data_IF_603783280452
#
_entry.id   IF_603783280452
#
_cell.length_a   1.000
_cell.length_b   1.000
_cell.length_c   1.000
_cell.angle_alpha   90.00
_cell.angle_beta   90.00
_cell.angle_gamma   90.00
#
_symmetry.space_group_name_H-M   'P 1'
#
loop_
_entity.id
_entity.type
_entity.pdbx_description
1 polymer ?
#
# COMPACT_ATOMS: atom_id res chain seq x y z
N UNK A 1 -23.39 9.44 -15.26
CA UNK A 1 -21.99 8.84 -14.87
C UNK A 1 -22.07 7.21 -15.69
N UNK A 2 -21.88 7.01 -16.21
CA UNK A 2 -21.89 5.64 -16.18
C UNK A 2 -21.02 4.76 -15.36
N UNK A 3 -21.36 3.58 -14.94
CA UNK A 3 -21.24 2.64 -13.89
C UNK A 3 -20.18 1.81 -14.91
N UNK A 4 -18.67 1.41 -14.32
CA UNK A 4 -17.58 0.85 -15.16
C UNK A 4 -16.12 0.65 -14.35
N UNK A 5 -16.53 0.99 -12.91
CA UNK A 5 -15.17 0.44 -11.78
C UNK A 5 -15.37 -1.10 -11.27
N UNK A 6 -15.57 -2.13 -12.44
CA UNK A 6 -15.38 -3.68 -11.84
C UNK A 6 -14.49 -4.26 -12.40
N UNK A 7 -13.03 -3.91 -11.56
CA UNK A 7 -12.05 -4.69 -11.13
C UNK A 7 -11.52 -3.47 -10.78
N UNK A 8 -11.00 -4.02 -9.59
CA UNK A 8 -10.85 -3.69 -8.03
C UNK A 8 -9.48 -3.06 -7.91
N UNK A 9 -8.97 -1.78 -8.69
CA UNK A 9 -7.77 -0.99 -8.43
C UNK A 9 -8.61 -0.06 -7.33
N UNK A 10 -7.19 -0.14 -6.08
CA UNK A 10 -7.39 0.99 -5.34
C UNK A 10 -7.09 2.06 -6.08
N UNK A 11 -7.12 3.80 -5.67
CA UNK A 11 -6.85 4.78 -6.22
C UNK A 11 -5.53 4.28 -5.99
N UNK A 12 -4.46 5.13 -6.91
CA UNK A 12 -2.81 4.93 -7.31
C UNK A 12 -2.60 5.70 -6.67
N UNK A 13 -1.18 5.91 -5.59
CA UNK A 13 -0.23 6.79 -4.80
C UNK A 13 -0.46 6.08 -3.39
N UNK A 14 -0.52 4.96 -3.25
CA UNK A 14 -0.48 3.97 -1.88
C UNK A 14 1.00 4.78 -1.20
N UNK A 15 1.70 5.94 -1.11
CA UNK A 15 3.04 6.21 -0.79
C UNK A 15 3.16 7.49 0.11
N UNK A 16 4.10 7.18 1.32
CA UNK A 16 3.91 7.88 2.54
C UNK A 16 4.14 9.48 1.51
N UNK A 17 3.70 10.32 2.56
CA UNK A 17 3.09 11.56 2.20
C UNK A 17 2.02 12.09 1.11
N UNK A 18 1.51 11.06 0.37
CA UNK A 18 0.41 11.46 -0.82
C UNK A 18 -0.72 10.36 0.26
N UNK A 19 -0.75 9.44 0.82
CA UNK A 19 -1.37 8.33 1.67
C UNK A 19 -0.77 7.97 2.73
N UNK A 20 -0.79 7.78 3.51
CA UNK A 20 -1.55 8.85 4.24
C UNK A 20 -1.70 10.17 3.64
N UNK A 21 -2.65 11.19 3.45
CA UNK A 21 -2.23 12.55 3.14
C UNK A 21 -1.48 13.40 4.29
N UNK A 22 -0.68 14.08 3.93
CA UNK A 22 0.67 14.76 4.94
C UNK A 22 -0.24 15.78 5.19
N UNK A 23 -0.81 16.94 5.08
CA UNK A 23 -1.69 17.69 5.53
C UNK A 23 -2.83 17.80 6.50
N UNK A 24 -3.40 16.70 6.27
CA UNK A 24 -4.78 15.44 6.90
C UNK A 24 -3.95 15.51 8.37
N UNK A 25 -2.68 14.95 8.63
CA UNK A 25 -1.82 14.59 9.52
C UNK A 25 -1.37 16.49 10.33
N UNK A 26 -0.76 17.16 8.95
CA UNK A 26 -0.20 18.49 10.01
C UNK A 26 -1.44 19.16 10.49
N UNK A 27 -2.89 18.81 10.47
CA UNK A 27 -3.82 19.60 10.17
C UNK A 27 -4.58 19.55 12.13
N UNK A 28 -4.78 17.99 12.00
CA UNK A 28 -5.46 17.01 12.57
C UNK A 28 -4.95 16.27 13.33
N UNK A 29 -2.94 16.38 13.31
CA UNK A 29 -2.18 15.23 14.41
C UNK A 29 -3.09 13.59 13.94
N UNK A 30 -3.03 12.78 15.34
CA UNK A 30 -3.67 11.37 15.41
C UNK A 30 -4.74 11.35 14.65
N UNK A 31 -5.54 12.48 14.84
CA UNK A 31 -7.26 11.89 14.57
C UNK A 31 -7.15 12.03 12.62
N UNK A 32 -6.51 12.83 12.04
CA UNK A 32 -6.61 12.97 10.92
C UNK A 32 -5.68 11.44 9.91
N UNK A 33 -4.47 11.54 10.88
CA UNK A 33 -3.97 9.50 10.53
C UNK A 33 -5.23 8.58 10.75
N UNK A 34 -6.30 8.55 11.93
CA UNK A 34 -7.13 7.75 12.03
C UNK A 34 -7.79 7.62 11.50
N UNK A 35 -8.70 8.54 10.11
CA UNK A 35 -9.34 9.08 9.27
C UNK A 35 -8.74 8.77 7.98
N UNK A 36 -7.69 8.65 7.82
CA UNK A 36 -7.31 8.19 7.01
C UNK A 36 -6.91 6.99 6.17
N UNK A 37 -6.70 5.87 8.01
CA UNK A 37 -6.95 4.74 7.58
C UNK A 37 -7.84 4.39 7.98
N UNK A 38 -9.34 4.75 8.39
CA UNK A 38 -10.74 4.49 8.01
C UNK A 38 -10.53 4.27 6.60
N UNK A 39 -10.09 5.44 6.14
CA UNK A 39 -10.60 5.55 4.43
C UNK A 39 -9.59 4.45 3.67
N UNK A 40 -8.40 3.87 4.20
CA UNK A 40 -7.76 2.90 3.44
C UNK A 40 -8.53 1.70 3.70
N UNK A 41 -9.23 1.14 4.97
CA UNK A 41 -9.99 -0.07 5.26
C UNK A 41 -11.17 0.18 4.02
N UNK A 42 -12.45 1.27 4.05
CA UNK A 42 -12.99 1.49 3.29
C UNK A 42 -12.89 1.42 2.17
N UNK A 43 -11.62 1.32 1.42
CA UNK A 43 -11.05 1.88 0.00
C UNK A 43 -10.95 -0.11 -0.51
N UNK A 44 -10.70 -0.95 0.89
CA UNK A 44 -9.89 -2.13 0.53
C UNK A 44 -11.44 -3.05 0.50
N UNK A 45 -11.98 -2.78 1.64
CA UNK A 45 -13.45 -3.58 2.02
C UNK A 45 -14.68 -3.19 0.61
N UNK A 46 -14.19 -2.32 0.12
CA UNK A 46 -15.02 -1.84 -0.84
C UNK A 46 -15.37 -2.76 -2.45
N UNK A 47 -13.82 -3.33 -2.59
CA UNK A 47 -13.06 -4.42 -3.69
C UNK A 47 -13.99 -5.90 -3.25
N UNK A 48 -15.05 -6.30 -3.84
CA UNK A 48 -15.87 -6.98 -4.40
C UNK A 48 -15.17 -8.73 -3.95
N UNK A 49 -13.72 -8.42 -5.14
CA UNK A 49 -13.11 -9.72 -5.68
C UNK A 49 -11.35 -9.40 -5.02
N UNK A 50 -10.61 -8.50 -5.40
CA UNK A 50 -9.62 -8.42 -5.35
C UNK A 50 -8.84 -6.75 -5.76
N UNK A 51 -8.22 -6.57 -4.30
CA UNK A 51 -7.82 -4.79 -4.51
C UNK A 51 -6.51 -4.86 -4.40
N UNK A 52 -6.23 -3.95 -5.97
CA UNK A 52 -4.74 -4.26 -6.05
C UNK A 52 -4.38 -2.84 -5.98
N UNK A 53 -3.30 -2.65 -4.65
CA UNK A 53 -2.33 -1.70 -4.56
C UNK A 53 -1.49 -1.31 -4.86
N UNK A 54 -1.17 -0.09 -5.47
CA UNK A 54 0.24 0.49 -6.37
C UNK A 54 0.52 1.88 -5.37
N UNK A 55 2.52 1.76 -5.98
CA UNK A 55 2.82 2.76 -5.50
C UNK A 55 3.98 3.19 -5.97
N UNK A 56 4.32 4.31 -6.00
CA UNK A 56 5.79 5.06 -7.34
C UNK A 56 6.50 4.88 -6.25
N UNK A 57 7.79 4.59 -6.48
CA UNK A 57 9.01 4.97 -6.04
C UNK A 57 9.59 5.70 -6.31
N UNK A 58 9.75 6.15 -7.44
CA UNK A 58 10.20 7.84 -7.69
C UNK A 58 9.11 8.49 -8.33
N UNK A 59 8.59 9.76 -8.11
CA UNK A 59 7.46 10.50 -8.12
C UNK A 59 8.00 11.82 -8.81
N UNK A 60 7.54 12.56 -9.74
CA UNK A 60 7.57 14.08 -10.21
C UNK A 60 6.39 15.39 -9.50
N UNK A 61 7.28 15.86 -8.77
CA UNK A 61 6.68 16.40 -7.73
C UNK A 61 6.91 17.93 -7.55
N UNK A 62 6.49 19.26 -8.36
CA UNK A 62 6.82 20.72 -8.59
C UNK A 62 7.95 20.68 -9.57
N UNK A 63 8.26 19.63 -9.91
CA UNK A 63 9.14 19.74 -11.40
C UNK A 63 10.52 18.53 -10.81
N UNK A 64 10.49 18.12 -9.40
CA UNK A 64 11.42 17.44 -8.94
C UNK A 64 11.16 16.39 -8.63
N UNK A 65 11.80 15.49 -8.96
CA UNK A 65 12.06 13.88 -8.40
C UNK A 65 12.20 13.70 -7.24
N UNK A 66 11.34 13.01 -6.63
CA UNK A 66 11.29 12.99 -4.96
C UNK A 66 11.03 11.09 -5.22
N UNK A 67 11.61 10.31 -4.05
CA UNK A 67 11.68 8.68 -3.90
C UNK A 67 10.82 9.29 -2.91
N UNK A 68 9.87 7.94 -2.81
CA UNK A 68 8.34 7.73 -2.75
C UNK A 68 8.70 6.75 -2.20
N UNK A 69 8.34 6.51 -0.56
CA UNK A 69 8.11 5.41 0.01
C UNK A 69 6.87 4.78 -0.34
N UNK A 70 6.40 3.23 0.28
CA UNK A 70 5.19 2.40 0.43
C UNK A 70 4.64 3.14 1.28
N UNK A 71 2.57 3.31 1.07
CA UNK A 71 2.28 3.84 2.11
C UNK A 71 2.57 2.84 3.57
N UNK A 72 2.70 3.49 4.71
CA UNK A 72 2.71 3.16 6.34
C UNK A 72 1.33 1.69 6.62
N UNK A 73 0.58 2.19 5.56
CA UNK A 73 -0.96 1.25 5.87
C UNK A 73 -0.66 0.22 5.28
N UNK A 74 0.24 -0.29 4.28
CA UNK A 74 0.93 -1.57 3.37
C UNK A 74 1.50 -2.73 4.57
N UNK A 75 1.82 -2.07 5.18
CA UNK A 75 2.96 -3.20 6.34
C UNK A 75 1.41 -3.43 7.62
N UNK A 76 0.68 -2.90 7.84
CA UNK A 76 -0.97 -3.25 8.40
C UNK A 76 -1.27 -4.19 8.14
N UNK A 77 -1.29 -4.47 7.17
CA UNK A 77 -2.51 -5.35 6.07
C UNK A 77 -1.57 -6.98 6.66
N UNK A 78 -2.90 -7.93 6.99
CA UNK A 78 -2.28 -9.15 7.21
C UNK A 78 -2.08 -9.93 5.84
N UNK A 79 -0.77 -10.43 5.97
CA UNK A 79 0.24 -11.11 5.51
C UNK A 79 -0.71 -12.31 4.76
N UNK A 80 -1.53 -13.26 4.96
CA UNK A 80 -2.23 -13.75 4.80
C UNK A 80 -2.75 -13.65 3.14
N UNK A 81 -3.17 -12.06 3.40
CA UNK A 81 -4.22 -11.37 2.75
C UNK A 81 -3.19 -10.78 1.75
N UNK A 82 -2.25 -10.83 1.31
CA UNK A 82 -1.26 -9.60 0.75
C UNK A 82 -0.41 -10.50 -0.20
N UNK A 83 -0.72 -10.49 -1.61
CA UNK A 83 0.14 -10.98 -2.29
C UNK A 83 1.06 -10.14 -3.13
N UNK A 84 2.33 -10.18 -2.96
CA UNK A 84 3.67 -9.00 -3.61
C UNK A 84 3.85 -9.28 -5.15
N UNK A 85 2.96 -8.65 -5.98
CA UNK A 85 3.10 -9.59 -7.40
C UNK A 85 4.33 -8.56 -7.93
N UNK A 86 5.21 -7.51 -7.03
CA UNK A 86 6.33 -6.82 -7.47
C UNK A 86 7.61 -7.89 -7.66
N UNK A 87 8.04 -8.22 -8.99
CA UNK A 87 9.48 -9.04 -9.14
C UNK A 87 10.79 -8.97 -8.36
N UNK A 88 10.94 -10.28 -7.51
CA UNK A 88 11.99 -10.50 -6.77
C UNK A 88 13.56 -9.44 -7.84
N UNK A 89 13.95 -8.56 -6.66
CA UNK A 89 15.35 -7.89 -6.80
C UNK A 89 14.78 -6.33 -7.88
N UNK A 90 13.76 -6.05 -7.63
CA UNK A 90 13.33 -4.90 -7.95
C UNK A 90 13.89 -3.95 -7.29
N UNK A 91 14.04 -2.57 -7.26
CA UNK A 91 13.97 -1.80 -5.80
C UNK A 91 12.72 -1.81 -5.20
N UNK A 92 11.70 -1.56 -5.87
CA UNK A 92 9.61 -1.91 -5.27
C UNK A 92 9.98 -2.92 -4.29
N UNK A 93 10.33 -4.27 -4.79
CA UNK A 93 10.36 -5.42 -3.83
C UNK A 93 11.61 -5.31 -2.64
N UNK A 94 12.59 -4.40 -2.55
CA UNK A 94 13.21 -4.15 -1.75
C UNK A 94 12.68 -3.10 -1.15
N UNK A 95 12.03 -2.16 -0.89
CA UNK A 95 11.32 -1.38 -0.08
C UNK A 95 10.40 -1.73 0.70
N UNK A 96 9.84 -2.85 0.64
CA UNK A 96 8.31 -4.04 1.05
C UNK A 96 9.45 -4.77 1.83
N UNK A 97 9.33 -4.63 2.90
CA UNK A 97 9.88 -5.26 4.53
C UNK A 97 11.25 -6.09 3.62
N UNK A 98 12.35 -6.39 3.84
CA UNK A 98 13.25 -7.28 3.34
C UNK A 98 13.14 -8.93 3.85
N UNK A 99 12.33 -9.03 5.50
CA UNK A 99 12.36 -10.04 6.77
C UNK A 99 11.45 -11.14 5.89
N UNK A 100 10.26 -11.15 5.05
CA UNK A 100 9.55 -11.83 4.47
C UNK A 100 10.31 -12.63 3.72
N UNK A 101 11.41 -12.54 3.81
CA UNK A 101 12.04 -13.77 2.42
C UNK A 101 13.14 -15.19 3.38
N UNK A 102 11.88 -15.10 4.81
CA UNK A 102 12.41 -16.13 5.39
C UNK A 102 11.55 -17.64 5.48
N UNK A 103 11.79 -18.41 5.33
CA UNK A 103 10.98 -19.81 5.53
C UNK A 103 10.42 -20.59 4.62
N UNK A 104 11.92 -21.57 4.41
CA UNK A 104 11.16 -22.67 3.69
C UNK A 104 10.99 -23.47 5.24
N UNK A 105 10.04 -23.97 5.42
CA UNK A 105 8.88 -24.91 6.46
C UNK A 105 9.10 -25.82 5.93
N UNK A 106 10.29 -26.36 5.81
CA UNK A 106 10.02 -28.22 5.52
C UNK A 106 9.21 -29.06 6.76
N UNK A 107 8.05 -28.96 7.07
CA UNK A 107 7.52 -29.70 7.74
C UNK A 107 7.25 -31.07 7.72
N UNK A 108 8.34 -32.12 8.33
CA UNK A 108 8.14 -33.07 8.47
C UNK A 108 7.62 -34.02 9.54
N UNK A 109 6.56 -34.82 9.13
CA UNK A 109 5.49 -35.43 10.31
C UNK A 109 6.64 -35.83 11.09
N UNK A 110 6.29 -35.75 12.28
CA UNK A 110 6.42 -37.37 13.00
C UNK A 110 5.62 -36.57 14.47
#
# INVERSE_FOLDING_TARGET
MPRGWISGGLPAGWEDGLFPNQRAMDEQGTKGLEEERRLAYVGITRAERLATITFAGNRRLYGQWQSSLPSRFVDELPEEHVEVLTPPGSTAAAMVRPWHRSGSVQMHDR
#
